data_IF_574005086553
#
_entry.id   IF_574005086553
#
_cell.length_a   1.000
_cell.length_b   1.000
_cell.length_c   1.000
_cell.angle_alpha   90.00
_cell.angle_beta   90.00
_cell.angle_gamma   90.00
#
_symmetry.space_group_name_H-M   'P 1'
#
loop_
_entity.id
_entity.type
_entity.pdbx_description
1 polymer ?
#
# COMPACT_ATOMS: atom_id res chain seq x y z
N UNK A 1 -18.48 -4.51 0.47
CA UNK A 1 -17.31 -5.54 0.22
C UNK A 1 -16.78 -4.97 0.93
N UNK A 2 -16.13 -5.32 1.68
CA UNK A 2 -14.49 -5.23 2.92
C UNK A 2 -13.41 -4.63 1.82
N UNK A 3 -12.64 -3.86 2.72
CA UNK A 3 -11.69 -3.50 2.21
C UNK A 3 -10.61 -4.54 1.44
N UNK A 4 -10.10 -5.67 1.91
CA UNK A 4 -9.51 -6.02 1.20
C UNK A 4 -10.02 -6.68 0.24
N UNK A 5 -10.88 -7.53 -0.25
CA UNK A 5 -11.78 -7.98 -1.04
C UNK A 5 -11.98 -6.68 -2.03
N UNK A 6 -11.99 -5.52 -1.65
CA UNK A 6 -11.85 -4.25 -2.64
C UNK A 6 -10.66 -4.03 -3.24
N UNK A 7 -9.24 -3.92 -2.44
CA UNK A 7 -8.20 -4.04 -2.39
C UNK A 7 -7.35 -5.05 -4.00
N UNK A 8 -8.02 -6.28 -3.50
CA UNK A 8 -7.34 -7.45 -4.37
C UNK A 8 -8.57 -7.37 -5.50
N UNK A 9 -10.09 -6.51 -5.95
CA UNK A 9 -10.57 -6.50 -6.55
C UNK A 9 -9.73 -5.19 -7.41
N UNK A 10 -9.38 -4.40 -7.23
CA UNK A 10 -8.43 -2.82 -7.59
C UNK A 10 -7.01 -3.29 -7.71
N UNK A 11 -6.36 -3.96 -7.53
CA UNK A 11 -4.93 -4.82 -7.64
C UNK A 11 -4.91 -5.39 -9.04
N UNK A 12 -5.94 -6.25 -9.24
CA UNK A 12 -6.64 -6.85 -10.43
C UNK A 12 -6.71 -5.99 -11.73
N UNK A 13 -6.87 -5.12 -11.72
CA UNK A 13 -6.75 -4.05 -12.24
C UNK A 13 -6.01 -3.76 -13.40
N UNK A 14 -6.07 -3.39 -15.06
CA UNK A 14 -4.55 -3.21 -15.62
C UNK A 14 -4.33 -1.59 -14.52
N UNK A 15 -3.35 -1.41 -15.02
CA UNK A 15 -2.43 -0.35 -14.51
C UNK A 15 -2.41 -0.18 -13.05
N UNK A 16 -2.88 -1.07 -12.33
CA UNK A 16 -3.12 -1.05 -10.75
C UNK A 16 -1.66 -1.21 -10.21
N UNK A 17 -1.48 -2.49 -10.27
CA UNK A 17 -0.37 -2.76 -9.64
C UNK A 17 1.18 -1.95 -10.16
N UNK A 18 0.84 -1.57 -11.43
CA UNK A 18 2.34 -0.72 -11.93
C UNK A 18 2.08 0.49 -11.26
N UNK A 19 1.39 1.14 -10.90
CA UNK A 19 0.58 2.01 -10.43
C UNK A 19 1.77 2.31 -9.05
N UNK A 20 1.03 1.53 -8.03
CA UNK A 20 1.22 1.16 -6.83
C UNK A 20 2.55 0.86 -6.44
N UNK A 21 3.25 -0.02 -7.62
CA UNK A 21 4.59 -0.44 -7.33
C UNK A 21 5.44 1.05 -7.57
N UNK A 22 5.17 1.79 -8.64
CA UNK A 22 6.08 2.53 -8.99
C UNK A 22 5.84 4.38 -7.69
N UNK A 23 4.34 4.05 -7.20
CA UNK A 23 4.63 4.96 -5.75
C UNK A 23 4.84 4.83 -4.76
N UNK A 24 5.26 3.09 -4.67
CA UNK A 24 6.02 3.02 -3.47
C UNK A 24 7.54 2.51 -3.53
N UNK A 25 8.12 2.55 -5.12
CA UNK A 25 9.61 2.33 -4.86
C UNK A 25 10.03 3.50 -5.76
N UNK A 26 9.58 4.64 -5.99
CA UNK A 26 10.35 5.67 -6.82
C UNK A 26 9.97 7.17 -5.91
N UNK A 27 8.85 6.79 -4.96
CA UNK A 27 8.54 7.78 -4.31
C UNK A 27 8.12 7.74 -3.07
N UNK A 28 8.18 6.38 -2.66
CA UNK A 28 8.44 5.91 -0.82
C UNK A 28 7.03 6.05 -0.06
N UNK A 29 6.10 5.92 -1.59
CA UNK A 29 4.65 6.23 -0.88
C UNK A 29 3.67 4.80 -0.17
N UNK A 30 3.28 4.87 0.84
CA UNK A 30 2.26 3.84 1.44
C UNK A 30 1.03 3.19 0.47
N UNK A 31 1.62 2.41 -0.16
CA UNK A 31 0.25 1.67 -1.21
C UNK A 31 -0.74 1.45 0.01
N UNK A 32 -0.88 0.92 0.85
CA UNK A 32 -2.07 0.75 1.20
C UNK A 32 -2.94 1.67 2.44
N UNK A 33 -2.38 2.46 2.60
CA UNK A 33 -2.69 4.14 2.61
C UNK A 33 -3.46 4.37 1.29
N UNK A 34 -3.19 4.61 0.49
CA UNK A 34 -3.34 5.29 -0.67
C UNK A 34 -4.90 4.37 -1.43
N UNK A 35 -4.58 3.55 -0.88
CA UNK A 35 -5.93 2.43 -1.54
C UNK A 35 -6.52 2.56 -0.48
N UNK A 36 -6.58 2.71 0.82
CA UNK A 36 -7.70 3.06 1.34
C UNK A 36 -7.97 4.80 1.69
N UNK A 37 -7.12 5.56 0.91
CA UNK A 37 -8.12 6.74 0.70
C UNK A 37 -9.05 6.87 -0.33
N UNK A 38 -8.28 6.42 -1.52
CA UNK A 38 -9.31 5.85 -2.42
C UNK A 38 -10.63 5.35 -2.44
N UNK A 39 -10.64 3.90 -1.42
CA UNK A 39 -11.90 3.60 -1.14
C UNK A 39 -12.62 4.36 0.01
N UNK A 40 -11.79 4.46 0.84
CA UNK A 40 -12.77 5.48 1.76
C UNK A 40 -13.64 7.19 1.21
N UNK A 41 -12.79 7.27 0.33
CA UNK A 41 -13.26 9.12 -0.07
C UNK A 41 -12.74 9.86 0.85
N UNK A 42 -11.25 9.33 1.66
CA UNK A 42 -10.73 10.22 2.26
C UNK A 42 -9.76 11.57 2.32
N UNK A 43 -10.60 12.95 2.57
CA UNK A 43 -10.12 13.79 2.57
C UNK A 43 -9.50 14.73 3.69
N UNK A 44 -10.26 14.74 4.57
CA UNK A 44 -10.22 15.00 6.12
C UNK A 44 -8.61 15.48 6.87
N UNK A 45 -8.03 16.39 7.08
CA UNK A 45 -7.05 16.14 7.73
C UNK A 45 -6.85 15.91 8.64
N UNK A 46 -7.49 15.78 9.68
CA UNK A 46 -7.42 14.94 11.08
C UNK A 46 -7.46 13.45 10.51
N UNK A 47 -8.27 12.93 9.63
CA UNK A 47 -8.27 11.53 9.51
C UNK A 47 -7.04 10.94 8.66
N UNK A 48 -6.72 11.43 7.89
CA UNK A 48 -5.97 11.14 7.22
C UNK A 48 -4.04 11.11 7.82
N UNK A 49 -4.06 12.28 8.57
CA UNK A 49 -3.10 12.48 9.54
C UNK A 49 -2.87 11.23 10.55
N UNK A 50 -4.06 10.82 11.00
CA UNK A 50 -3.93 9.82 12.29
C UNK A 50 -3.72 8.29 11.40
N UNK A 51 -4.69 8.27 10.39
CA UNK A 51 -4.27 7.26 9.37
C UNK A 51 -3.17 7.00 9.19
N UNK A 52 -1.94 8.15 8.57
CA UNK A 52 -0.54 8.12 8.25
C UNK A 52 0.15 7.82 9.79
N UNK A 53 -0.44 8.27 10.98
CA UNK A 53 0.60 7.72 11.91
C UNK A 53 0.54 6.31 12.17
N UNK A 54 -0.57 5.68 11.99
CA UNK A 54 -1.06 4.30 12.07
C UNK A 54 -0.48 3.39 11.22
N UNK A 55 -0.59 4.19 9.80
CA UNK A 55 0.64 3.38 8.75
C UNK A 55 1.88 3.64 9.13
N UNK A 56 2.21 4.55 9.75
CA UNK A 56 4.04 4.51 10.12
C UNK A 56 4.37 3.43 10.58
N UNK A 57 3.58 3.77 12.21
CA UNK A 57 4.11 2.70 13.05
C UNK A 57 3.73 1.44 12.58
N UNK A 58 2.77 0.47 11.75
CA UNK A 58 2.39 -0.46 11.56
C UNK A 58 4.10 -0.79 10.27
N UNK A 59 3.60 0.03 9.66
CA UNK A 59 4.97 -0.68 8.86
C UNK A 59 6.66 -0.51 9.38
N UNK A 60 6.65 0.35 9.98
CA UNK A 60 8.12 0.17 10.68
C UNK A 60 8.01 -1.32 11.53
N UNK A 61 7.27 -1.19 12.03
CA UNK A 61 7.16 -2.67 12.88
C UNK A 61 7.08 -3.53 12.31
N UNK A 62 6.58 -3.93 10.78
CA UNK A 62 6.39 -5.43 10.16
C UNK A 62 6.29 -5.14 8.38
N UNK A 63 5.81 -4.53 7.98
CA UNK A 63 5.81 -4.30 6.40
C UNK A 63 7.27 -3.99 6.21
N UNK A 64 7.64 -3.02 6.42
CA UNK A 64 9.34 -2.54 6.34
C UNK A 64 10.29 -3.74 6.15
N UNK A 65 10.08 -4.39 7.32
CA UNK A 65 11.18 -5.85 7.89
C UNK A 65 10.82 -6.53 7.03
N UNK A 66 9.83 -7.24 6.76
CA UNK A 66 9.36 -8.24 6.13
C UNK A 66 9.76 -8.01 4.41
N UNK A 67 9.60 -7.04 4.06
CA UNK A 67 9.86 -6.61 2.59
C UNK A 67 11.49 -6.20 2.19
N UNK A 68 11.86 -5.66 3.66
CA UNK A 68 13.58 -6.00 3.33
C UNK A 68 13.89 -7.57 3.61
N UNK A 69 13.58 -8.05 4.41
CA UNK A 69 13.68 -9.90 4.15
C UNK A 69 13.80 -10.03 2.98
N UNK A 70 12.21 -10.41 2.47
CA UNK A 70 12.19 -10.69 0.46
C UNK A 70 13.05 -9.98 -0.14
N UNK A 71 13.15 -8.80 0.02
CA UNK A 71 13.98 -8.65 -0.81
C UNK A 71 15.65 -9.03 -0.57
N UNK A 72 16.51 -8.97 -0.28
CA UNK A 72 17.58 -9.56 0.71
C UNK A 72 17.55 -11.08 0.04
N UNK A 73 16.76 -11.76 0.05
CA UNK A 73 17.11 -12.72 -0.22
C UNK A 73 16.28 -13.60 -1.53
N UNK A 74 16.50 -12.48 -2.67
CA UNK A 74 15.93 -12.75 -4.23
C UNK A 74 17.39 -13.00 -4.82
N UNK A 75 18.41 -12.82 -4.36
CA UNK A 75 19.32 -13.35 -5.06
C UNK A 75 19.89 -14.54 -4.78
N UNK A 76 20.56 -15.63 -5.26
CA UNK A 76 21.09 -16.54 -5.48
C UNK A 76 21.99 -16.67 -3.92
N UNK A 77 22.33 -17.40 -3.40
CA UNK A 77 22.98 -17.37 -2.51
C UNK A 77 23.95 -18.44 -1.83
N UNK A 78 25.71 -18.21 -1.71
CA UNK A 78 26.00 -19.44 -1.40
C UNK A 78 26.04 -20.35 -0.70
N UNK A 79 26.24 -22.03 -0.92
CA UNK A 79 25.85 -23.13 -0.22
C UNK A 79 24.34 -23.51 0.08
N UNK A 80 23.43 -22.27 -0.36
CA UNK A 80 22.09 -22.35 -0.20
C UNK A 80 21.64 -22.83 -1.51
N UNK A 81 20.34 -23.68 -1.70
CA UNK A 81 19.64 -24.33 -2.80
C UNK A 81 18.71 -23.31 -3.32
N UNK A 82 18.43 -23.08 -4.48
CA UNK A 82 17.86 -21.87 -5.19
C UNK A 82 16.30 -22.62 -4.77
N UNK A 83 15.84 -23.55 -5.16
CA UNK A 83 14.10 -24.07 -4.72
C UNK A 83 13.81 -23.67 -3.16
N UNK A 84 14.90 -24.18 -1.99
CA UNK A 84 14.42 -23.74 -0.76
C UNK A 84 15.08 -22.35 -0.32
N UNK A 85 15.96 -21.73 -1.17
CA UNK A 85 15.56 -20.10 -0.87
C UNK A 85 14.11 -19.40 -1.19
N UNK A 86 13.56 -20.04 -2.70
CA UNK A 86 12.48 -19.54 -3.49
C UNK A 86 11.06 -19.84 -2.87
N UNK A 87 11.34 -20.99 -1.57
CA UNK A 87 10.52 -21.61 -0.83
C UNK A 87 9.80 -20.49 0.28
N UNK A 88 11.05 -20.58 0.57
CA UNK A 88 11.42 -19.34 2.40
C UNK A 88 10.72 -17.85 1.56
N UNK A 89 11.52 -16.98 0.26
CA UNK A 89 10.81 -15.89 -0.04
C UNK A 89 9.51 -15.79 -0.34
N UNK A 90 9.03 -17.47 -0.74
CA UNK A 90 7.36 -16.95 -1.23
C UNK A 90 6.17 -16.89 0.41
N UNK A 91 7.14 -17.87 1.61
CA UNK A 91 6.75 -17.52 2.83
C UNK A 91 6.78 -16.23 3.40
N UNK A 92 7.80 -15.41 3.33
CA UNK A 92 7.86 -13.83 3.49
C UNK A 92 7.09 -12.94 2.74
N UNK A 93 6.94 -13.44 1.23
CA UNK A 93 5.90 -12.60 0.79
C UNK A 93 4.42 -12.58 1.66
N UNK A 94 4.22 -13.87 1.68
CA UNK A 94 2.93 -14.13 2.47
C UNK A 94 2.61 -13.32 3.67
N UNK A 95 3.79 -13.39 4.35
CA UNK A 95 3.84 -12.96 5.77
C UNK A 95 3.57 -11.27 5.56
N UNK A 96 3.95 -10.47 4.32
CA UNK A 96 4.27 -9.24 4.49
C UNK A 96 2.89 -8.76 3.78
N UNK A 97 2.40 -10.15 2.76
CA UNK A 97 0.81 -9.32 2.65
C UNK A 97 -0.37 -9.35 3.41
N UNK A 98 -0.01 -10.49 4.66
CA UNK A 98 -0.89 -10.52 5.53
C UNK A 98 -0.57 -9.50 6.76
N UNK A 99 0.69 -8.65 7.17
CA UNK A 99 1.03 -7.28 7.15
C UNK A 99 0.17 -6.19 6.93
N UNK A 100 0.18 -6.12 5.26
CA UNK A 100 -0.22 -5.66 4.22
C UNK A 100 -2.09 -5.90 4.68
N UNK A 101 -2.50 -6.38 4.52
CA UNK A 101 -4.23 -6.49 5.00
C UNK A 101 -4.41 -6.14 6.40
N UNK A 102 -3.72 -6.47 7.69
CA UNK A 102 -3.99 -6.13 9.15
C UNK A 102 -4.10 -4.57 8.94
N UNK A 103 -2.85 -3.90 8.25
CA UNK A 103 -2.98 -2.24 7.96
C UNK A 103 -4.28 -1.97 7.45
N UNK A 104 -4.73 -2.24 6.46
CA UNK A 104 -5.78 -2.05 5.96
C UNK A 104 -7.38 -1.90 6.37
N UNK A 105 -7.21 -3.51 7.03
CA UNK A 105 -8.25 -3.44 8.28
C UNK A 105 -8.82 -2.13 9.15
N UNK A 106 -6.74 -1.88 9.99
CA UNK A 106 -7.11 -1.12 10.90
C UNK A 106 -7.72 0.41 10.19
N UNK A 107 -7.19 1.23 8.91
CA UNK A 107 -6.86 1.88 8.64
C UNK A 107 -9.14 1.64 8.19
N UNK A 108 -8.97 0.93 7.71
CA UNK A 108 -10.75 0.87 7.71
C UNK A 108 -11.63 0.90 9.06
N UNK A 109 -11.41 0.88 9.83
CA UNK A 109 -11.66 0.74 11.22
C UNK A 109 -11.58 2.15 11.84
N UNK A 110 -10.76 3.37 10.96
CA UNK A 110 -11.07 4.83 11.75
C UNK A 110 -12.26 5.50 11.02
N UNK A 111 -12.56 4.76 9.89
CA UNK A 111 -14.11 5.34 8.86
C UNK A 111 -13.34 6.06 7.86
N UNK A 112 -14.45 6.95 7.37
CA UNK A 112 -14.20 7.36 5.70
C UNK A 112 -15.68 7.76 5.49
N UNK A 113 -15.46 9.05 5.04
CA UNK A 113 -16.33 9.87 4.11
C UNK A 113 -17.14 8.89 3.39
N UNK A 114 -18.07 8.09 3.30
CA UNK A 114 -18.15 6.46 1.96
C UNK A 114 -18.69 7.79 1.27
N UNK A 115 -17.97 7.61 -0.08
CA UNK A 115 -18.27 8.44 -1.73
C UNK A 115 -18.47 9.75 -1.51
N UNK A 116 -17.55 10.62 -2.19
CA UNK A 116 -17.39 11.98 -2.35
C UNK A 116 -16.65 12.65 -2.80
N UNK A 117 -15.37 12.19 -2.45
CA UNK A 117 -14.39 12.42 -2.91
C UNK A 117 -13.48 11.59 -4.01
N UNK A 118 -13.46 12.30 -5.07
CA UNK A 118 -12.30 11.90 -6.61
C UNK A 118 -11.39 11.28 -5.91
N UNK A 119 -11.26 10.19 -6.89
CA UNK A 119 -10.10 9.34 -6.55
C UNK A 119 -8.64 10.11 -6.01
N UNK A 120 -8.13 11.00 -7.19
CA UNK A 120 -6.88 11.97 -7.35
C UNK A 120 -7.02 12.63 -6.19
N UNK A 121 -8.40 13.26 -5.91
CA UNK A 121 -7.98 14.43 -4.66
C UNK A 121 -8.24 13.61 -3.34
N UNK A 122 -8.21 12.18 -3.12
CA UNK A 122 -8.21 11.49 -2.34
C UNK A 122 -6.55 11.25 -1.77
N UNK A 123 -6.02 10.91 -3.40
CA UNK A 123 -4.64 10.21 -3.25
C UNK A 123 -3.89 11.26 -3.16
N UNK A 124 -4.13 12.76 -3.17
CA UNK A 124 -3.14 13.90 -3.10
C UNK A 124 -3.06 13.96 -1.39
N UNK A 125 -4.53 13.99 -0.95
CA UNK A 125 -4.05 14.18 0.53
C UNK A 125 -3.96 13.18 1.23
N UNK A 126 -4.13 12.01 1.03
CA UNK A 126 -2.93 10.56 1.76
C UNK A 126 -1.50 10.88 1.28
N UNK A 127 -1.33 11.08 0.36
CA UNK A 127 0.38 10.88 -0.18
C UNK A 127 0.55 12.49 0.51
N UNK A 128 0.22 13.67 0.87
CA UNK A 128 0.28 14.79 1.56
C UNK A 128 0.73 14.42 3.13
N UNK A 129 -0.37 13.92 3.43
CA UNK A 129 -0.44 13.16 5.02
C UNK A 129 0.41 12.35 5.53
N UNK A 130 1.45 11.37 4.10
CA UNK A 130 2.67 10.92 4.23
C UNK A 130 3.43 11.20 4.75
N UNK A 131 4.03 11.98 3.22
CA UNK A 131 5.50 12.58 3.71
C UNK A 131 5.34 13.68 2.06
N UNK A 132 6.69 13.28 1.41
CA UNK A 132 7.29 14.44 0.15
C UNK A 132 5.46 13.92 -0.73
N UNK A 133 5.02 14.78 -1.32
CA UNK A 133 3.67 14.53 -1.93
C UNK A 133 4.45 13.93 -3.76
N UNK A 134 3.80 12.67 -3.50
CA UNK A 134 3.80 12.42 -4.84
C UNK A 134 3.78 13.27 -6.55
N UNK A 135 4.41 13.27 -7.37
CA UNK A 135 3.90 13.70 -8.18
C UNK A 135 2.04 13.42 -8.83
N UNK A 136 1.27 14.91 -8.94
CA UNK A 136 0.21 14.34 -9.22
C UNK A 136 -0.09 13.53 -10.90
N UNK A 137 0.80 13.84 -11.40
CA UNK A 137 1.09 12.69 -12.77
C UNK A 137 0.94 11.04 -12.17
N UNK A 138 1.65 10.87 -11.31
CA UNK A 138 1.67 9.38 -11.01
C UNK A 138 0.46 9.06 -10.04
N UNK A 139 -0.01 10.10 -9.09
CA UNK A 139 -1.31 9.73 -8.21
C UNK A 139 -2.79 9.37 -9.29
N UNK A 140 -2.25 10.55 -10.23
CA UNK A 140 -3.40 10.57 -11.52
C UNK A 140 -3.33 8.88 -12.64
N UNK A 141 -2.41 8.48 -12.65
CA UNK A 141 -2.51 7.30 -12.62
C UNK A 141 -3.03 5.99 -12.63
N UNK A 142 -2.65 6.30 -11.40
CA UNK A 142 -3.28 5.14 -10.04
C UNK A 142 -4.41 5.37 -9.99
N UNK A 143 -5.65 6.78 -9.72
CA UNK A 143 -6.81 7.15 -10.04
C UNK A 143 -7.38 7.02 -11.13
N UNK A 144 -7.10 7.11 -12.14
CA UNK A 144 -7.36 6.70 -13.50
C UNK A 144 -7.78 4.71 -13.50
N UNK A 145 -6.87 4.18 -13.07
CA UNK A 145 -6.47 2.53 -12.94
C UNK A 145 -7.89 2.55 -12.42
N UNK A 146 -7.79 2.88 -11.01
CA UNK A 146 -8.91 2.94 -10.11
C UNK A 146 -9.92 3.17 -10.34
N UNK A 147 -10.93 4.12 -11.34
CA UNK A 147 -11.88 4.35 -11.90
C UNK A 147 -12.57 3.63 -12.77
#
# INVERSE_FOLDING_TARGET
MDIWDWALAAYGRPGVPEACLALQDDHGQNTCLLLWAAWAGASGPELLRRAAETARAWEAAAVLPLRQARRAIKAPQPGIADDAREALRTEVKACELHAERVLLQALAGLGGTGGGTPALEALEAASAAWGPVAPRRVLADLAAALG
#
